data_IF_804056496211
#
_entry.id   IF_804056496211
#
_cell.length_a   1.000
_cell.length_b   1.000
_cell.length_c   1.000
_cell.angle_alpha   90.00
_cell.angle_beta   90.00
_cell.angle_gamma   90.00
#
_symmetry.space_group_name_H-M   'P 1'
#
loop_
_entity.id
_entity.type
_entity.pdbx_description
1 polymer ?
#
# COMPACT_ATOMS: atom_id res chain seq x y z
N UNK A 1 -2.95 -18.08 -19.28
CA UNK A 1 -3.28 -16.52 -19.08
C UNK A 1 -2.91 -15.61 -19.69
N UNK A 2 -3.54 -14.53 -19.90
CA UNK A 2 -3.76 -13.45 -21.10
C UNK A 2 -2.54 -12.48 -19.93
N UNK A 3 -1.67 -11.84 -21.29
CA UNK A 3 -0.78 -10.60 -20.44
C UNK A 3 -1.69 -9.51 -19.49
N UNK A 4 -2.64 -9.37 -19.63
CA UNK A 4 -3.41 -8.56 -18.18
C UNK A 4 -3.34 -9.07 -17.23
N UNK A 5 -3.70 -10.35 -16.83
CA UNK A 5 -3.92 -10.98 -15.58
C UNK A 5 -2.23 -10.83 -15.10
N UNK A 6 -1.08 -10.92 -15.90
CA UNK A 6 0.11 -10.50 -15.22
C UNK A 6 0.47 -9.20 -14.68
N UNK A 7 -0.57 -8.43 -15.51
CA UNK A 7 -0.27 -7.19 -14.93
C UNK A 7 -0.98 -6.58 -14.14
N UNK A 8 -2.25 -7.20 -13.83
CA UNK A 8 -3.07 -7.15 -12.52
C UNK A 8 -2.31 -7.39 -11.67
N UNK A 9 -1.41 -8.80 -11.55
CA UNK A 9 -1.06 -9.60 -10.63
C UNK A 9 0.23 -8.72 -9.77
N UNK A 10 1.37 -8.09 -11.29
CA UNK A 10 1.95 -7.29 -10.52
C UNK A 10 1.50 -5.57 -9.45
N UNK A 11 0.30 -5.25 -10.51
CA UNK A 11 -0.39 -4.02 -9.44
C UNK A 11 -0.49 -4.47 -8.49
N UNK A 12 -1.05 -5.81 -7.91
CA UNK A 12 -1.85 -6.09 -6.86
C UNK A 12 -0.05 -6.42 -5.72
N UNK A 13 0.92 -6.78 -6.30
CA UNK A 13 2.12 -7.40 -5.54
C UNK A 13 2.52 -5.60 -5.22
N UNK A 14 3.05 -5.12 -5.97
CA UNK A 14 3.38 -3.26 -5.16
C UNK A 14 2.68 -3.06 -4.59
N UNK A 15 1.54 -2.88 -5.20
CA UNK A 15 0.32 -2.42 -3.72
C UNK A 15 0.49 -2.55 -2.43
N UNK A 16 0.02 -4.42 -2.20
CA UNK A 16 0.67 -5.14 -1.19
C UNK A 16 1.81 -4.87 -0.53
N UNK A 17 2.49 -5.05 -1.16
CA UNK A 17 4.22 -4.56 -0.96
C UNK A 17 4.08 -3.60 -0.14
N UNK A 18 4.01 -2.12 -0.35
CA UNK A 18 4.09 -0.70 -0.42
C UNK A 18 2.91 -0.39 0.95
N UNK A 19 1.91 -1.23 0.84
CA UNK A 19 1.05 -1.19 2.48
C UNK A 19 1.64 -1.68 3.58
N UNK A 20 2.49 -2.95 3.01
CA UNK A 20 3.25 -3.38 4.24
C UNK A 20 4.44 -2.99 4.81
N UNK A 21 5.03 -2.06 3.91
CA UNK A 21 6.15 -1.89 4.01
C UNK A 21 6.40 -0.22 4.63
N UNK A 22 4.77 0.38 4.44
CA UNK A 22 4.61 1.25 5.17
C UNK A 22 4.26 1.56 6.88
N UNK A 23 3.62 0.40 6.85
CA UNK A 23 3.71 -0.11 8.22
C UNK A 23 4.44 -0.16 9.05
N UNK A 24 5.51 -0.06 8.97
CA UNK A 24 7.16 -0.51 9.41
C UNK A 24 7.67 0.87 9.59
N UNK A 25 7.51 1.69 8.28
CA UNK A 25 7.80 2.51 8.19
C UNK A 25 6.94 3.65 9.33
N UNK A 26 5.62 3.74 9.27
CA UNK A 26 4.61 4.47 10.01
C UNK A 26 4.93 4.49 11.90
N UNK A 27 5.36 2.60 12.58
CA UNK A 27 5.99 2.52 13.29
C UNK A 27 6.85 3.35 13.40
N UNK A 28 8.05 3.48 12.63
CA UNK A 28 8.93 4.15 12.81
C UNK A 28 9.75 6.05 13.34
N UNK A 29 8.41 6.00 12.06
CA UNK A 29 8.08 7.34 12.54
C UNK A 29 7.49 7.76 13.32
N UNK A 30 6.27 7.14 14.14
CA UNK A 30 6.09 7.42 15.44
C UNK A 30 6.87 7.11 16.82
N UNK A 31 8.18 6.24 16.44
CA UNK A 31 9.14 5.96 17.93
C UNK A 31 9.91 6.85 17.72
N UNK A 32 10.43 7.51 16.15
CA UNK A 32 11.06 8.86 16.08
C UNK A 32 10.46 10.18 16.62
N UNK A 33 9.14 10.15 16.61
CA UNK A 33 8.47 11.40 16.72
C UNK A 33 8.24 11.17 18.92
N UNK A 34 8.32 9.98 19.20
CA UNK A 34 8.47 10.05 20.75
C UNK A 34 6.68 9.54 21.07
N UNK A 35 6.15 9.46 19.67
CA UNK A 35 4.61 8.90 20.25
C UNK A 35 4.50 7.77 21.27
N UNK A 36 3.35 7.73 22.34
CA UNK A 36 3.26 6.61 22.89
C UNK A 36 2.70 5.13 22.12
N UNK A 37 3.58 4.34 23.44
CA UNK A 37 3.09 2.93 22.87
C UNK A 37 1.73 2.17 22.04
N UNK A 38 0.93 2.99 22.88
CA UNK A 38 -1.11 2.74 21.97
C UNK A 38 -1.00 3.02 20.67
N UNK A 39 -0.16 4.52 20.47
CA UNK A 39 -0.44 4.50 19.28
C UNK A 39 0.04 3.93 18.09
N UNK A 40 1.37 3.01 18.14
CA UNK A 40 1.72 2.34 17.44
C UNK A 40 1.33 1.00 16.97
N UNK A 41 0.06 0.69 18.50
CA UNK A 41 -0.49 -0.88 18.20
C UNK A 41 -2.11 -0.16 17.45
N UNK A 42 -2.25 0.77 17.54
CA UNK A 42 -3.78 1.81 16.93
C UNK A 42 -3.43 1.46 15.66
N UNK A 43 -2.17 1.66 15.06
CA UNK A 43 -2.02 1.61 13.23
C UNK A 43 -2.65 0.43 12.58
N UNK A 44 -2.73 -0.94 12.95
CA UNK A 44 -3.54 -1.97 12.63
C UNK A 44 -4.82 -1.88 12.57
N UNK A 45 -5.36 -1.90 13.84
CA UNK A 45 -7.11 -1.44 13.49
C UNK A 45 -7.77 0.00 12.86
N UNK A 46 -6.51 1.05 13.03
CA UNK A 46 -6.83 2.05 11.74
C UNK A 46 -6.80 1.77 10.28
N UNK A 47 -5.67 1.19 9.98
CA UNK A 47 -5.96 0.34 8.65
C UNK A 47 -7.07 -0.23 8.59
N UNK A 48 -7.67 -1.22 9.17
CA UNK A 48 -8.55 -1.92 9.18
C UNK A 48 -9.63 -0.92 9.22
N UNK A 49 -9.93 -0.38 10.24
CA UNK A 49 -11.31 0.69 10.20
C UNK A 49 -12.34 0.55 8.91
N UNK A 50 -11.75 1.31 8.12
CA UNK A 50 -12.35 0.87 6.90
C UNK A 50 -12.83 -0.01 6.07
N UNK A 51 -12.62 -1.03 6.23
CA UNK A 51 -12.61 -2.18 6.30
C UNK A 51 -14.14 -2.32 6.80
N UNK A 52 -14.24 -2.61 7.77
CA UNK A 52 -15.72 -2.52 8.57
C UNK A 52 -16.69 -1.81 8.47
N UNK A 53 -16.50 -0.29 8.61
CA UNK A 53 -16.88 0.39 7.90
C UNK A 53 -17.32 0.84 6.87
N UNK A 54 -16.51 0.69 5.77
CA UNK A 54 -16.91 0.34 4.37
C UNK A 54 -17.72 -1.16 4.28
N UNK A 55 -17.53 -2.05 4.51
CA UNK A 55 -18.44 -3.08 4.10
C UNK A 55 -19.56 -3.59 3.44
N UNK A 56 -20.37 -2.61 3.87
CA UNK A 56 -21.49 -2.28 2.66
C UNK A 56 -21.68 -1.75 1.64
N UNK A 57 -20.47 -0.71 1.52
CA UNK A 57 -20.56 -0.02 0.74
C UNK A 57 -19.87 -0.29 -0.61
N UNK A 58 -18.65 -1.30 0.04
CA UNK A 58 -17.38 -1.46 -1.24
C UNK A 58 -17.70 -2.23 -1.93
N UNK A 59 -18.75 -3.00 -2.19
CA UNK A 59 -19.01 -4.06 -2.96
C UNK A 59 -19.96 -3.23 -4.10
N UNK A 60 -20.91 -2.55 -4.04
CA UNK A 60 -21.89 -1.55 -4.80
C UNK A 60 -20.96 -0.53 -5.76
N UNK A 61 -19.89 0.06 -4.59
CA UNK A 61 -18.58 0.99 -5.04
C UNK A 61 -17.73 0.35 -5.98
N UNK A 62 -17.67 -1.27 -5.84
CA UNK A 62 -16.74 -1.95 -6.77
C UNK A 62 -17.23 -2.43 -8.40
N UNK A 63 -18.76 -2.42 -8.10
CA UNK A 63 -20.03 -2.86 -9.42
C UNK A 63 -20.33 -1.99 -10.46
N UNK A 64 -20.24 -0.68 -9.40
CA UNK A 64 -20.71 0.94 -10.27
C UNK A 64 -19.49 0.94 -11.21
N UNK A 65 -18.64 0.55 -11.41
CA UNK A 65 -17.40 1.47 -11.86
C UNK A 65 -16.49 -0.01 -12.60
N UNK A 66 -16.02 -0.30 -14.15
CA UNK A 66 -15.03 -0.72 -14.22
C UNK A 66 -14.35 -1.30 -13.22
N UNK A 67 -13.58 -2.51 -12.64
CA UNK A 67 -12.51 -3.26 -11.77
C UNK A 67 -11.31 -2.40 -11.53
N UNK A 68 -10.65 -2.07 -13.06
CA UNK A 68 -9.64 -1.28 -13.40
C UNK A 68 -9.75 0.00 -12.86
N UNK A 69 -10.50 0.90 -13.22
CA UNK A 69 -11.00 1.83 -12.71
C UNK A 69 -10.83 2.39 -10.97
N UNK A 70 -11.75 1.26 -10.63
CA UNK A 70 -11.80 0.86 -9.24
C UNK A 70 -10.26 0.72 -8.41
N UNK A 71 -9.39 0.37 -8.85
CA UNK A 71 -8.22 -0.11 -8.79
C UNK A 71 -7.41 0.82 -8.63
N UNK A 72 -7.47 1.79 -9.84
CA UNK A 72 -6.78 2.48 -9.94
C UNK A 72 -7.01 3.87 -9.16
N UNK A 73 -8.21 4.24 -8.54
CA UNK A 73 -9.20 5.14 -7.72
C UNK A 73 -8.78 4.64 -6.05
N UNK A 74 -8.69 3.59 -5.92
CA UNK A 74 -7.95 2.76 -4.56
C UNK A 74 -6.67 3.05 -4.57
N UNK A 75 -5.30 2.90 -5.09
CA UNK A 75 -4.61 3.04 -5.44
C UNK A 75 -4.11 4.51 -5.55
N UNK A 76 -4.38 5.43 -5.86
CA UNK A 76 -4.77 6.69 -5.51
C UNK A 76 -4.93 7.28 -4.37
N UNK A 77 -6.08 6.84 -3.80
CA UNK A 77 -6.14 7.15 -2.61
C UNK A 77 -5.31 6.71 -1.44
N UNK A 78 -4.13 5.73 -1.84
CA UNK A 78 -2.97 5.27 -0.91
C UNK A 78 -2.15 6.36 -1.25
N UNK A 79 -1.73 6.39 -2.40
CA UNK A 79 -0.89 7.46 -2.49
C UNK A 79 -0.96 9.03 -1.62
N UNK A 80 -2.27 9.52 -1.91
CA UNK A 80 -2.46 10.40 -1.23
C UNK A 80 -2.28 10.10 0.61
N UNK A 81 -2.95 9.04 1.06
CA UNK A 81 -2.27 8.89 2.45
C UNK A 81 -0.73 8.64 2.86
N UNK A 82 -0.56 7.84 1.51
CA UNK A 82 1.37 7.97 1.86
C UNK A 82 1.87 9.29 1.55
N UNK A 83 1.42 10.72 0.92
CA UNK A 83 1.82 11.62 1.04
C UNK A 83 1.28 12.66 2.18
N UNK A 84 0.05 12.23 2.99
CA UNK A 84 -0.06 12.76 3.92
C UNK A 84 0.73 12.63 5.07
N UNK A 85 1.27 11.62 5.29
CA UNK A 85 2.47 11.04 5.89
C UNK A 85 3.72 11.52 5.97
N UNK A 86 4.02 11.87 4.22
CA UNK A 86 5.09 12.45 3.73
C UNK A 86 5.51 14.32 4.36
N UNK A 87 4.62 14.45 4.32
CA UNK A 87 4.09 15.86 4.41
C UNK A 87 3.89 15.95 5.93
N UNK A 88 3.89 15.52 7.13
CA UNK A 88 3.76 15.60 8.01
C UNK A 88 2.25 15.61 9.13
N UNK A 89 1.05 15.20 8.44
CA UNK A 89 -0.04 14.64 9.00
C UNK A 89 0.35 13.34 9.64
N UNK A 90 -0.56 13.74 10.45
CA UNK A 90 -0.60 12.40 12.28
C UNK A 90 -0.44 11.05 11.37
N UNK A 91 0.68 9.76 11.39
CA UNK A 91 0.64 8.51 10.88
C UNK A 91 -0.41 7.68 11.31
N UNK A 92 -1.39 7.69 12.18
CA UNK A 92 -2.55 7.40 12.36
C UNK A 92 -3.51 7.28 11.38
N UNK A 93 -4.02 8.60 11.14
CA UNK A 93 -5.14 9.54 10.54
C UNK A 93 -4.45 8.93 8.35
N UNK A 94 -3.16 9.14 8.34
CA UNK A 94 -2.56 8.87 7.16
C UNK A 94 -2.68 7.40 6.73
N UNK A 95 -1.96 6.67 8.30
CA UNK A 95 -2.54 5.23 7.69
C UNK A 95 -3.57 4.69 7.34
N UNK A 96 -4.64 5.43 8.09
CA UNK A 96 -6.07 5.37 8.10
C UNK A 96 -6.61 5.56 6.43
N UNK A 97 -6.12 6.40 5.77
CA UNK A 97 -6.64 7.03 4.61
C UNK A 97 -5.85 5.67 3.28
N UNK A 98 -5.12 5.18 3.55
CA UNK A 98 -4.34 4.29 3.05
C UNK A 98 -5.55 2.87 3.41
N UNK A 99 -5.76 2.61 4.49
CA UNK A 99 -6.40 1.45 4.75
C UNK A 99 -7.90 1.74 3.96
N UNK A 100 -8.35 2.51 3.81
CA UNK A 100 -9.48 3.39 2.87
C UNK A 100 -9.40 2.72 1.42
N UNK A 101 -8.14 3.17 1.07
CA UNK A 101 -8.15 2.69 -0.41
C UNK A 101 -7.97 1.18 -0.62
N UNK A 102 -6.69 0.62 0.45
CA UNK A 102 -7.02 -0.75 0.61
C UNK A 102 -8.44 -1.65 0.69
N UNK A 103 -9.57 -1.17 1.58
CA UNK A 103 -10.40 -1.76 1.68
C UNK A 103 -11.65 -1.23 0.48
N UNK A 104 -11.56 0.03 -0.25
CA UNK A 104 -12.17 -0.15 -1.60
C UNK A 104 -11.64 -1.08 -2.90
N UNK A 105 -10.25 -1.53 -3.10
CA UNK A 105 -9.36 -1.88 -3.92
C UNK A 105 -9.69 -3.07 -3.67
N UNK A 106 -10.26 -4.06 -2.42
CA UNK A 106 -10.55 -5.17 -2.05
C UNK A 106 -11.16 -6.19 -2.99
N UNK A 107 -12.39 -5.39 -3.01
CA UNK A 107 -13.63 -6.44 -4.06
C UNK A 107 -13.46 -6.37 -5.22
N UNK A 108 -12.91 -5.35 -6.17
CA UNK A 108 -11.95 -5.17 -7.30
C UNK A 108 -10.97 -5.85 -7.77
N UNK A 109 -9.98 -5.89 -6.99
CA UNK A 109 -9.43 -7.12 -6.92
C UNK A 109 -9.65 -8.59 -7.32
N UNK A 110 -10.84 -8.96 -6.72
CA UNK A 110 -11.28 -10.53 -7.14
C UNK A 110 -12.52 -10.40 -8.28
N UNK A 111 -13.16 -9.33 -8.06
CA UNK A 111 -13.91 -9.26 -9.71
C UNK A 111 -13.51 -9.20 -11.00
N UNK A 112 -12.29 -8.86 -10.87
CA UNK A 112 -11.71 -8.32 -12.31
C UNK A 112 -11.19 -9.87 -12.96
N UNK A 113 -10.88 -10.98 -11.50
CA UNK A 113 -10.42 -11.85 -12.37
C UNK A 113 -11.62 -12.88 -12.90
N UNK A 114 -12.99 -12.41 -12.75
CA UNK A 114 -13.96 -13.37 -13.55
C UNK A 114 -14.15 -12.67 -14.79
N UNK A 115 -14.14 -11.32 -15.24
CA UNK A 115 -13.60 -10.52 -16.73
C UNK A 115 -12.60 -11.02 -16.87
N UNK A 116 -11.09 -11.40 -16.59
CA UNK A 116 -10.33 -11.78 -17.55
C UNK A 116 -9.57 -13.03 -17.77
N UNK A 117 -10.59 -13.91 -17.25
CA UNK A 117 -10.63 -15.07 -16.79
C UNK A 117 -11.52 -16.40 -16.76
N UNK A 118 -11.45 -17.36 -17.89
CA UNK A 118 -13.08 -18.58 -18.01
C UNK A 118 -12.56 -19.31 -16.17
N UNK A 119 -14.27 -19.49 -15.85
CA UNK A 119 -14.41 -20.10 -14.60
C UNK A 119 -13.56 -21.06 -14.49
N UNK A 120 -12.89 -22.07 -15.20
CA UNK A 120 -12.12 -22.67 -15.46
C UNK A 120 -10.59 -22.99 -14.68
N UNK A 121 -10.18 -21.43 -14.81
CA UNK A 121 -9.13 -20.85 -14.19
C UNK A 121 -8.99 -20.23 -12.96
N UNK A 122 -10.48 -20.06 -12.57
CA UNK A 122 -10.26 -18.79 -11.47
C UNK A 122 -10.07 -19.80 -9.98
N UNK A 123 -9.72 -20.76 -9.97
CA UNK A 123 -9.42 -21.27 -8.85
C UNK A 123 -8.04 -21.30 -8.29
N UNK A 124 -7.47 -21.63 -9.76
CA UNK A 124 -5.95 -20.88 -10.08
C UNK A 124 -5.19 -19.82 -9.93
N UNK A 125 -5.66 -18.78 -10.69
CA UNK A 125 -6.21 -17.71 -10.24
C UNK A 125 -6.18 -16.80 -8.91
N UNK A 126 -6.96 -17.57 -8.04
CA UNK A 126 -7.37 -17.26 -6.56
C UNK A 126 -5.73 -17.65 -5.68
N UNK A 127 -5.53 -18.57 -6.10
CA UNK A 127 -4.37 -19.18 -5.86
C UNK A 127 -3.11 -18.14 -5.99
N UNK A 128 -2.69 -17.88 -7.01
CA UNK A 128 -1.62 -16.96 -7.73
C UNK A 128 -1.83 -15.51 -6.77
N UNK A 129 -2.87 -14.99 -6.77
CA UNK A 129 -3.17 -13.69 -5.63
C UNK A 129 -3.10 -13.77 -4.15
N UNK A 130 -3.18 -14.86 -3.88
CA UNK A 130 -3.35 -14.93 -2.39
C UNK A 130 -1.78 -15.47 -1.96
N UNK A 131 -0.90 -15.97 -2.71
CA UNK A 131 0.61 -17.00 -3.12
C UNK A 131 1.15 -15.11 -2.93
N UNK A 132 1.14 -14.50 -4.41
CA UNK A 132 1.16 -13.02 -4.01
C UNK A 132 1.36 -12.13 -3.10
N UNK A 133 0.00 -12.40 -2.57
CA UNK A 133 -0.14 -11.50 -1.46
C UNK A 133 0.21 -11.72 -0.38
N UNK A 134 0.43 -13.22 0.37
CA UNK A 134 1.12 -13.34 1.34
C UNK A 134 2.99 -13.17 1.09
N UNK A 135 3.22 -13.50 -0.08
CA UNK A 135 4.95 -12.53 -0.65
C UNK A 135 5.08 -11.51 -0.72
N UNK A 136 3.94 -10.67 -0.67
CA UNK A 136 4.08 -9.15 -0.75
C UNK A 136 4.18 -9.20 0.67
N UNK A 137 3.46 -9.23 1.31
CA UNK A 137 3.21 -8.90 3.47
C UNK A 137 4.55 -9.32 3.24
N UNK A 138 5.27 -10.59 3.65
CA UNK A 138 6.43 -10.95 3.95
C UNK A 138 7.78 -9.61 3.05
N UNK A 139 7.87 -9.93 1.69
CA UNK A 139 8.79 -8.59 1.45
C UNK A 139 8.57 -7.41 1.79
N UNK A 140 7.45 -6.93 1.90
CA UNK A 140 7.19 -5.68 2.16
C UNK A 140 7.45 -5.29 3.66
N UNK A 141 7.10 -6.21 4.74
CA UNK A 141 8.01 -6.13 5.98
C UNK A 141 9.03 -5.88 5.64
N UNK A 142 10.01 -6.96 5.38
CA UNK A 142 11.35 -6.90 5.21
C UNK A 142 11.75 -5.70 4.28
N UNK A 143 11.43 -5.01 3.42
CA UNK A 143 11.58 -4.13 2.61
C UNK A 143 11.63 -2.63 3.20
N UNK A 144 10.32 -2.89 4.47
CA UNK A 144 9.93 -1.64 5.28
C UNK A 144 11.21 -1.17 6.63
N UNK A 145 11.49 -2.73 6.88
CA UNK A 145 12.41 -2.84 7.76
C UNK A 145 14.41 -2.51 7.50
N UNK A 146 14.30 -2.60 6.28
CA UNK A 146 15.54 -2.38 5.38
C UNK A 146 15.53 -0.65 5.18
N UNK A 147 14.60 -0.11 4.82
CA UNK A 147 14.43 1.35 4.55
C UNK A 147 14.96 2.06 5.57
N UNK A 148 14.45 1.78 6.48
CA UNK A 148 14.24 2.51 7.85
C UNK A 148 15.97 1.96 8.95
N UNK A 149 16.22 0.80 8.54
CA UNK A 149 17.43 0.33 8.81
C UNK A 149 18.39 1.90 8.79
N UNK A 150 19.99 1.54 9.68
CA UNK A 150 21.01 2.63 9.94
C UNK A 150 21.42 2.45 8.57
N UNK A 151 21.94 1.41 8.17
CA UNK A 151 22.92 1.30 6.71
C UNK A 151 22.40 2.48 5.44
N UNK A 152 20.85 1.66 5.65
CA UNK A 152 19.73 2.53 4.39
C UNK A 152 19.80 3.93 4.85
N UNK A 153 19.84 4.48 6.14
CA UNK A 153 19.76 5.84 6.33
C UNK A 153 20.69 6.47 5.76
N UNK A 154 22.24 6.16 6.49
CA UNK A 154 23.86 6.52 5.95
C UNK A 154 23.90 6.71 4.15
N UNK A 155 23.28 5.68 3.35
CA UNK A 155 23.33 5.83 2.35
C UNK A 155 22.53 6.75 1.56
N UNK A 156 21.17 6.86 2.13
CA UNK A 156 19.74 8.20 1.89
C UNK A 156 20.23 9.28 2.11
N UNK A 157 20.66 9.37 3.30
CA UNK A 157 21.62 10.53 3.58
C UNK A 157 22.51 11.26 2.74
N UNK A 158 23.46 10.60 1.71
CA UNK A 158 24.27 10.76 1.24
C UNK A 158 23.75 11.17 -0.43
N UNK A 159 22.44 11.51 -0.12
CA UNK A 159 21.89 12.31 -1.80
C UNK A 159 21.22 13.10 -1.19
N UNK A 160 22.27 14.28 -2.46
CA UNK A 160 21.86 16.07 -1.94
C UNK A 160 20.73 16.45 -2.62
N UNK A 161 20.13 15.43 -3.20
CA UNK A 161 18.56 15.66 -4.21
C UNK A 161 17.54 15.53 -3.26
N UNK A 162 17.29 14.86 -2.08
CA UNK A 162 16.71 14.71 -1.08
C UNK A 162 16.62 16.04 0.23
N UNK A 163 17.53 16.29 0.42
CA UNK A 163 17.57 17.32 1.00
C UNK A 163 16.97 18.87 0.12
N UNK A 164 16.99 18.77 -0.96
CA UNK A 164 16.50 20.03 -1.82
C UNK A 164 14.63 19.99 -1.94
N UNK A 165 13.96 18.59 -1.60
CA UNK A 165 12.90 18.68 -1.90
C UNK A 165 12.35 18.82 -0.08
N UNK A 166 12.86 18.96 0.80
CA UNK A 166 12.46 18.85 2.16
C UNK A 166 12.31 17.66 2.65
N UNK A 167 13.41 16.99 2.79
CA UNK A 167 13.00 15.49 3.02
C UNK A 167 14.25 15.18 4.26
N UNK A 168 14.46 15.34 5.12
CA UNK A 168 15.50 15.01 6.27
C UNK A 168 15.82 13.71 6.87
N UNK A 169 14.57 13.23 7.17
CA UNK A 169 14.32 12.00 7.70
C UNK A 169 14.24 10.66 7.37
N UNK A 170 14.92 9.87 7.69
CA UNK A 170 14.77 8.21 7.45
C UNK A 170 13.38 7.79 7.13
N UNK A 171 12.91 7.37 7.37
CA UNK A 171 11.07 7.89 7.47
C UNK A 171 10.61 8.56 6.46
N UNK A 172 10.67 9.73 6.31
CA UNK A 172 10.23 10.17 5.50
C UNK A 172 11.01 9.63 3.62
N UNK A 173 12.37 9.70 3.61
CA UNK A 173 12.47 9.46 2.56
C UNK A 173 12.16 8.01 2.21
N UNK A 174 11.98 6.98 3.35
CA UNK A 174 11.46 5.33 2.94
C UNK A 174 10.20 6.13 2.33
N UNK A 175 9.45 6.85 3.15
CA UNK A 175 7.87 7.09 2.48
C UNK A 175 7.88 7.43 1.44
N UNK A 176 8.70 8.45 0.72
CA UNK A 176 9.22 8.96 -0.67
C UNK A 176 9.43 7.93 -1.28
N UNK A 177 9.86 6.91 -1.45
CA UNK A 177 10.06 5.54 -2.12
C UNK A 177 8.98 5.04 -2.25
N UNK A 178 8.39 4.36 -1.02
CA UNK A 178 6.88 4.04 -1.14
C UNK A 178 5.54 4.60 -2.00
N UNK A 179 5.82 5.84 -2.15
CA UNK A 179 5.04 7.03 -2.89
C UNK A 179 5.71 6.19 -4.49
N UNK A 180 7.08 6.61 -4.68
CA UNK A 180 6.94 5.68 -6.10
C UNK A 180 6.70 4.19 -5.95
N UNK A 181 6.52 3.06 -5.37
CA UNK A 181 6.20 1.39 -5.31
C UNK A 181 4.76 1.76 -5.60
N UNK A 182 3.87 2.71 -5.06
CA UNK A 182 2.85 3.04 -5.43
C UNK A 182 1.74 3.23 -6.65
N UNK A 183 2.86 4.30 -7.32
CA UNK A 183 2.96 4.69 -8.60
C UNK A 183 3.22 3.95 -9.83
N UNK A 184 4.23 3.11 -9.37
CA UNK A 184 4.05 1.45 -10.19
C UNK A 184 3.23 0.69 -10.19
N UNK A 185 2.62 0.31 -9.39
CA UNK A 185 1.08 -0.22 -9.07
C UNK A 185 0.04 0.65 -9.70
N UNK A 186 -0.15 1.90 -9.85
CA UNK A 186 -0.70 2.69 -11.00
C UNK A 186 -0.47 2.46 -12.41
N UNK A 187 0.67 2.32 -12.74
CA UNK A 187 1.17 2.21 -14.24
C UNK A 187 0.80 0.73 -14.41
N UNK A 188 0.52 -0.15 -13.72
CA UNK A 188 0.14 -1.21 -13.59
C UNK A 188 -1.24 -1.99 -13.89
N UNK A 189 -2.16 -0.90 -13.48
CA UNK A 189 -3.80 -0.89 -13.97
C UNK A 189 -4.18 -0.40 -14.63
#
# INVERSE_FOLDING_TARGET
>A
MKRGFFTIMSAQFFSSLADNALFVVAVELLRANGAPEWQRAALVPMFALFYVVLAPFVGAFADALPKGKVMFISNAIKVIGCLMMLYGSHPLVAYAVVGLGAAAYSPAKYGILTELLPPSQLVKANGWIEGLTIGSIILGVLAGGLLVSSQAIALLHSIPALDAIGIHGAAQTAIFILVFIYALSLIHI
#
